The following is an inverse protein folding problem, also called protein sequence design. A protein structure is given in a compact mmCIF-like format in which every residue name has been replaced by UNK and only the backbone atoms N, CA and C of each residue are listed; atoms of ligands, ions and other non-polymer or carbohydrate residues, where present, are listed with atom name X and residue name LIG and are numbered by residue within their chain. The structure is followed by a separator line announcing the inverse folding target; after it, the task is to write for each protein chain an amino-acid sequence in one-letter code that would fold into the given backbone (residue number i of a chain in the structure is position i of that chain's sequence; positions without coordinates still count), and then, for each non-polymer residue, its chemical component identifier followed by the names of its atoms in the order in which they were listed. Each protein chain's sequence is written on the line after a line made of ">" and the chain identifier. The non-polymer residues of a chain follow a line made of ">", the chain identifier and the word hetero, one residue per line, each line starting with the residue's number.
data_IF_880756019153
#
_entry.id   IF_880756019153
#
_cell.length_a   1.000
_cell.length_b   1.000
_cell.length_c   1.000
_cell.angle_alpha   90.00
_cell.angle_beta   90.00
_cell.angle_gamma   90.00
#
_symmetry.space_group_name_H-M   'P 1'
#
loop_
_entity.id
_entity.type
_entity.pdbx_description
1 polymer ?
#
# COMPACT_ATOMS: atom_id res chain seq x y z
N UNK A 1 12.89 -3.25 -11.00
CA UNK A 1 11.87 -4.27 -10.78
C UNK A 1 10.72 -4.18 -11.53
N UNK A 2 10.89 -5.25 -12.25
CA UNK A 2 8.89 -5.50 -12.99
C UNK A 2 8.13 -4.95 -11.99
N UNK A 3 7.38 -4.63 -11.96
CA UNK A 3 5.96 -4.62 -11.23
C UNK A 3 4.56 -5.10 -11.69
N UNK A 4 3.35 -4.94 -11.24
CA UNK A 4 2.38 -5.11 -12.50
C UNK A 4 1.42 -4.36 -11.64
N UNK A 5 1.23 -2.76 -12.29
CA UNK A 5 0.01 -2.30 -12.18
C UNK A 5 -1.14 -3.15 -12.51
N UNK A 6 -2.03 -2.53 -11.13
CA UNK A 6 -3.83 -2.92 -10.82
C UNK A 6 -4.46 -1.99 -10.15
N UNK A 7 -5.71 -2.18 -10.54
CA UNK A 7 -6.65 -1.49 -9.81
C UNK A 7 -7.06 -1.81 -8.41
N UNK A 8 -7.22 -1.10 -7.37
CA UNK A 8 -7.71 -1.32 -5.80
C UNK A 8 -8.26 -2.52 -6.07
N UNK A 9 -9.49 -2.51 -6.58
CA UNK A 9 -10.75 -3.72 -6.34
C UNK A 9 -10.19 -4.51 -7.31
N UNK A 10 -8.95 -5.07 -7.61
CA UNK A 10 -8.02 -5.97 -7.85
C UNK A 10 -7.36 -6.83 -6.60
N UNK A 11 -7.13 -6.14 -5.84
CA UNK A 11 -6.43 -6.56 -4.79
C UNK A 11 -6.95 -7.95 -4.01
N UNK A 12 -8.09 -7.94 -3.97
CA UNK A 12 -8.78 -9.09 -2.85
C UNK A 12 -8.31 -10.58 -3.97
N UNK A 13 -8.24 -10.25 -5.28
CA UNK A 13 -7.76 -11.55 -5.98
C UNK A 13 -6.46 -12.14 -5.80
N UNK A 14 -5.50 -11.18 -4.65
CA UNK A 14 -3.96 -11.93 -4.58
C UNK A 14 -3.85 -11.72 -3.20
N UNK A 15 -3.19 -12.93 -3.14
CA UNK A 15 -2.64 -13.55 -1.66
C UNK A 15 -1.43 -12.39 -1.22
N UNK A 16 -1.84 -11.55 -0.58
CA UNK A 16 -0.67 -11.04 0.00
C UNK A 16 0.43 -11.47 0.49
N UNK A 17 1.33 -11.04 0.84
CA UNK A 17 2.59 -11.81 1.51
C UNK A 17 3.81 -10.38 2.03
N UNK A 18 4.41 -11.43 3.27
CA UNK A 18 5.51 -10.23 3.71
C UNK A 18 6.51 -9.84 2.74
N UNK A 19 7.10 -8.87 2.62
CA UNK A 19 8.27 -8.65 2.04
C UNK A 19 9.46 -9.27 2.00
N UNK A 20 10.64 -9.21 1.33
CA UNK A 20 11.99 -10.15 1.71
C UNK A 20 12.32 -9.55 3.23
N UNK A 21 12.13 -8.14 3.41
CA UNK A 21 12.53 -7.38 4.53
C UNK A 21 11.52 -6.46 5.06
N UNK A 22 10.87 -6.81 5.92
CA UNK A 22 10.31 -6.76 6.90
C UNK A 22 10.43 -4.57 6.82
N UNK A 23 9.83 -3.77 6.58
CA UNK A 23 10.25 -2.27 6.25
C UNK A 23 9.10 -1.42 7.45
N UNK A 24 8.02 -2.15 8.15
CA UNK A 24 6.42 -1.94 9.08
C UNK A 24 7.16 -0.33 9.84
N UNK A 25 7.93 -0.64 10.76
CA UNK A 25 8.24 1.07 11.20
C UNK A 25 8.74 2.08 9.92
N UNK A 26 9.28 1.99 9.45
CA UNK A 26 9.80 2.47 8.44
C UNK A 26 8.45 3.32 7.83
N UNK A 27 7.57 2.40 7.43
CA UNK A 27 6.38 2.19 6.82
C UNK A 27 5.36 3.15 7.76
N UNK A 28 5.08 2.92 8.66
CA UNK A 28 4.20 3.65 9.66
C UNK A 28 4.40 5.22 9.53
N UNK A 29 6.08 5.47 9.67
CA UNK A 29 6.48 7.28 9.49
C UNK A 29 6.00 7.65 8.27
N UNK A 30 6.47 7.26 6.71
CA UNK A 30 5.90 7.76 6.13
C UNK A 30 4.46 7.81 5.30
N UNK A 31 3.79 6.68 5.61
CA UNK A 31 2.59 6.31 4.96
C UNK A 31 1.37 7.33 6.07
N UNK A 32 2.13 8.12 7.35
CA UNK A 32 1.54 8.95 8.06
C UNK A 32 1.30 10.31 6.88
N UNK A 33 2.06 10.58 5.68
CA UNK A 33 2.20 11.41 4.57
C UNK A 33 0.87 11.03 3.86
N UNK A 34 0.98 9.76 3.72
CA UNK A 34 -0.19 9.60 2.47
C UNK A 34 -1.62 9.56 2.97
N UNK A 35 -1.52 9.33 3.88
CA UNK A 35 -3.28 9.97 4.71
C UNK A 35 -3.31 11.13 4.71
N UNK A 36 -2.34 11.95 5.11
CA UNK A 36 -2.73 13.21 4.79
C UNK A 36 -3.00 13.91 3.40
N UNK A 37 -2.36 12.92 2.40
CA UNK A 37 -1.92 13.63 1.26
C UNK A 37 -3.34 13.36 0.47
N UNK A 38 -4.13 11.63 1.31
CA UNK A 38 -5.47 11.79 0.84
C UNK A 38 -6.68 12.31 1.48
N UNK A 39 -6.55 12.96 2.62
CA UNK A 39 -7.72 13.23 3.28
C UNK A 39 -8.07 14.66 2.72
N UNK A 40 -6.75 15.28 3.17
CA UNK A 40 -6.45 16.73 3.28
C UNK A 40 -6.05 17.70 1.73
N UNK A 41 -5.72 16.79 0.83
CA UNK A 41 -5.54 17.13 -0.93
C UNK A 41 -6.06 16.38 -2.14
N UNK A 42 -7.19 15.37 -1.46
CA UNK A 42 -7.51 14.08 -2.13
C UNK A 42 -6.56 13.67 -3.67
N UNK A 43 -5.26 13.45 -3.00
CA UNK A 43 -3.90 12.85 -3.69
C UNK A 43 -4.14 11.18 -3.55
N UNK A 44 -3.12 10.84 -4.42
CA UNK A 44 -2.98 9.27 -4.72
C UNK A 44 -1.94 9.20 -4.08
N UNK A 45 -1.36 7.98 -3.68
CA UNK A 45 0.07 7.23 -3.11
C UNK A 45 -0.01 6.22 -4.29
N UNK A 46 1.14 5.70 -4.70
CA UNK A 46 1.79 4.33 -5.45
C UNK A 46 2.33 3.88 -4.64
N UNK A 47 1.45 2.64 -4.21
CA UNK A 47 2.04 1.29 -3.28
C UNK A 47 2.52 0.39 -4.05
N UNK A 48 3.35 0.05 -3.90
CA UNK A 48 4.15 -1.58 -4.15
C UNK A 48 4.12 -2.60 -2.98
N UNK A 49 3.63 -3.88 -3.27
CA UNK A 49 3.55 -4.60 -2.09
C UNK A 49 3.48 -6.51 -2.84
N UNK A 50 4.23 -7.33 -1.96
CA UNK A 50 4.42 -8.50 -2.20
C UNK A 50 2.93 -9.29 -2.28
N UNK A 51 3.18 -9.87 -3.27
CA UNK A 51 2.29 -10.98 -3.28
C UNK A 51 2.33 -12.81 -4.10
N UNK A 52 1.54 -13.46 -4.07
CA UNK A 52 2.13 -15.15 -4.10
C UNK A 52 2.44 -14.92 -5.71
N UNK A 53 2.44 -13.88 -6.58
CA UNK A 53 2.22 -14.06 -7.96
C UNK A 53 3.33 -12.69 -8.70
N UNK A 54 3.98 -12.48 -7.74
CA UNK A 54 4.99 -11.30 -7.18
C UNK A 54 4.08 -10.01 -7.04
N UNK A 55 5.59 -8.67 -7.44
CA UNK A 55 5.03 -7.36 -6.59
C UNK A 55 3.62 -6.87 -7.81
N UNK A 56 2.82 -6.23 -6.87
CA UNK A 56 1.59 -5.60 -7.19
C UNK A 56 2.11 -4.11 -6.90
N UNK A 57 1.39 -3.49 -7.59
CA UNK A 57 1.73 -1.83 -7.50
C UNK A 57 0.08 -1.45 -7.79
N UNK A 58 -0.16 -0.63 -6.88
CA UNK A 58 -1.16 0.45 -6.64
C UNK A 58 -1.20 1.78 -6.78
N UNK A 59 -2.05 2.69 -7.40
CA UNK A 59 -2.32 4.50 -7.35
C UNK A 59 -3.60 4.40 -6.84
N UNK A 60 -3.72 4.73 -5.70
CA UNK A 60 -5.25 5.21 -5.10
C UNK A 60 -4.63 6.00 -3.95
N UNK A 61 -5.69 6.89 -3.37
CA UNK A 61 -5.60 7.36 -2.10
C UNK A 61 -5.47 6.46 -0.72
N UNK A 62 -4.73 6.48 0.07
CA UNK A 62 -4.27 6.10 1.68
C UNK A 62 -5.40 6.99 2.34
N UNK A 63 -6.68 6.48 3.21
CA UNK A 63 -7.33 6.97 4.12
C UNK A 63 -7.11 6.68 5.34
N UNK A 64 -6.77 6.09 5.77
CA UNK A 64 -6.30 5.26 7.05
C UNK A 64 -5.07 4.74 7.20
N UNK A 65 -4.26 4.78 8.19
CA UNK A 65 -2.88 4.06 8.49
C UNK A 65 -3.22 3.09 10.40
N UNK A 66 -3.16 2.01 10.24
CA UNK A 66 -3.02 1.25 11.69
C UNK A 66 -1.37 1.05 12.10
N UNK A 67 -1.95 0.10 13.36
CA UNK A 67 -0.33 -0.72 13.19
C UNK A 67 -0.10 -1.53 12.00
N UNK A 68 -0.63 -2.42 11.66
CA UNK A 68 -0.33 -3.50 11.03
C UNK A 68 -0.98 -3.33 9.37
N UNK A 69 -1.94 -2.07 9.01
CA UNK A 69 -2.30 -2.11 7.58
C UNK A 69 -2.49 -0.56 7.16
N UNK A 70 -2.44 -0.30 5.73
CA UNK A 70 -2.92 0.89 5.22
C UNK A 70 -4.42 0.73 5.07
N UNK A 71 -5.41 2.01 5.08
CA UNK A 71 -6.65 1.26 4.96
C UNK A 71 -7.04 2.29 3.57
N UNK A 72 -7.17 1.58 2.18
CA UNK A 72 -7.28 2.48 0.71
C UNK A 72 -8.46 2.90 0.96
N UNK A 73 -9.24 4.21 -0.18
CA UNK A 73 -9.91 4.15 -0.38
C UNK A 73 -11.27 3.45 -0.69
N UNK A 74 -12.06 3.17 0.00
CA UNK A 74 -13.45 1.87 -0.25
C UNK A 74 -12.71 0.84 0.52
N UNK A 75 -11.88 0.84 1.87
CA UNK A 75 -11.95 -0.04 2.88
C UNK A 75 -11.23 -0.81 2.89
N UNK A 76 -10.16 -1.29 1.43
CA UNK A 76 -9.18 -2.24 1.40
C UNK A 76 -8.31 -2.04 1.54
N UNK A 77 -7.32 -3.16 2.32
CA UNK A 77 -6.48 -3.02 2.98
C UNK A 77 -4.57 -3.64 2.36
N UNK A 78 -4.12 -3.07 2.90
CA UNK A 78 -2.74 -3.36 2.70
C UNK A 78 -1.48 -3.82 3.79
N UNK A 79 -1.17 -4.81 4.14
CA UNK A 79 -0.42 -4.94 4.99
C UNK A 79 1.22 -4.43 5.00
N UNK A 80 1.80 -3.87 6.38
CA UNK A 80 2.47 -3.02 6.19
C UNK A 80 3.81 -3.37 5.89
N UNK A 81 3.88 -5.02 6.04
CA UNK A 81 5.14 -5.76 5.94
C UNK A 81 5.33 -6.51 4.72
N UNK A 82 3.79 -6.16 4.01
CA UNK A 82 4.29 -6.59 2.73
C UNK A 82 4.33 -5.37 1.50
N UNK A 83 4.17 -4.33 2.32
CA UNK A 83 4.87 -2.83 0.99
C UNK A 83 6.22 -2.79 0.75
N UNK A 84 6.94 -2.71 -0.23
CA UNK A 84 8.30 -2.59 -0.67
C UNK A 84 8.45 -1.28 -1.22
N UNK A 85 7.80 -0.20 -1.97
CA UNK A 85 7.79 0.75 -2.42
C UNK A 85 6.86 1.85 -2.23
N UNK A 86 7.16 2.93 -1.90
CA UNK A 86 5.82 3.89 -1.89
C UNK A 86 6.18 5.18 -2.46
N UNK A 87 5.53 5.78 -3.55
CA UNK A 87 5.65 6.81 -4.10
C UNK A 87 4.41 8.20 -3.75
N UNK A 88 4.59 9.48 -3.80
CA UNK A 88 3.57 10.63 -3.61
C UNK A 88 3.53 11.41 -4.41
#
# INVERSE_FOLDING_TARGET
>A
MEHTMIVKEDIEQYHIIPAAVDKTEFWKQELSYAVRLGNEFKGKTTVTFETTEGSRTVQTTVWSLTENYIVLKGGITIALNSITEVHF
#
